data_IF_088416662225
#
_entry.id   IF_088416662225
#
_cell.length_a   1.000
_cell.length_b   1.000
_cell.length_c   1.000
_cell.angle_alpha   90.00
_cell.angle_beta   90.00
_cell.angle_gamma   90.00
#
_symmetry.space_group_name_H-M   'P 1'
#
loop_
_entity.id
_entity.type
_entity.pdbx_description
1 polymer ?
#
# COMPACT_ATOMS: atom_id res chain seq x y z
N UNK A 1 14.61 12.47 -1.46
CA UNK A 1 16.29 12.05 -0.96
C UNK A 1 15.59 10.99 -1.87
N UNK A 2 16.46 10.63 -2.94
CA UNK A 2 16.18 9.18 -3.56
C UNK A 2 16.83 8.04 -3.12
N UNK A 3 16.17 7.46 -3.00
CA UNK A 3 17.17 5.78 -2.71
C UNK A 3 17.17 4.59 -4.12
N UNK A 4 18.54 4.83 -4.61
CA UNK A 4 18.50 3.70 -5.67
C UNK A 4 19.10 2.28 -5.10
N UNK A 5 18.40 1.50 -5.71
CA UNK A 5 19.20 -0.15 -5.37
C UNK A 5 17.85 -0.99 -5.94
N UNK A 6 17.77 -0.84 -7.03
CA UNK A 6 17.48 -2.20 -7.86
C UNK A 6 17.90 -3.44 -7.14
N UNK A 7 17.05 -4.53 -6.45
CA UNK A 7 16.98 -5.83 -6.03
C UNK A 7 15.68 -6.04 -5.67
N UNK A 8 15.15 -6.92 -6.25
CA UNK A 8 14.40 -8.02 -6.37
C UNK A 8 14.26 -8.95 -5.07
N UNK A 9 13.19 -8.07 -4.21
CA UNK A 9 12.81 -8.98 -3.41
C UNK A 9 11.14 -10.22 -3.82
N UNK A 10 12.04 -11.67 -4.32
CA UNK A 10 11.26 -12.63 -3.93
C UNK A 10 10.46 -12.92 -3.26
N UNK A 11 9.24 -12.69 -3.20
CA UNK A 11 7.81 -12.62 -2.83
C UNK A 11 7.61 -13.77 -2.69
N UNK A 12 7.41 -14.61 -1.91
CA UNK A 12 6.58 -16.45 -1.40
C UNK A 12 5.54 -15.59 -1.81
N UNK A 13 4.60 -16.90 -2.95
CA UNK A 13 3.50 -16.16 -3.32
C UNK A 13 2.19 -17.31 -2.62
N UNK A 14 1.66 -16.67 -1.56
CA UNK A 14 0.02 -16.96 -1.37
C UNK A 14 -0.96 -15.97 -1.32
N UNK A 15 -1.62 -15.29 -2.12
CA UNK A 15 -2.40 -14.71 -2.28
C UNK A 15 -3.09 -13.29 -1.24
N UNK A 16 -2.08 -12.58 -1.26
CA UNK A 16 -1.78 -11.27 -0.67
C UNK A 16 -2.19 -10.00 -1.46
N UNK A 17 -1.67 -9.96 -2.91
CA UNK A 17 -1.36 -8.78 -3.60
C UNK A 17 -2.41 -8.52 -4.59
N UNK A 18 -2.96 -7.82 -4.54
CA UNK A 18 -4.15 -6.78 -4.83
C UNK A 18 -3.87 -5.34 -5.42
N UNK A 19 -3.66 -4.77 -4.68
CA UNK A 19 -2.74 -3.08 -4.81
C UNK A 19 -1.75 -3.43 -6.38
N UNK A 20 -0.84 -4.38 -6.51
CA UNK A 20 -0.04 -4.62 -7.63
C UNK A 20 -0.51 -4.67 -8.62
N UNK A 21 -1.82 -5.24 -8.51
CA UNK A 21 -2.53 -5.09 -10.12
C UNK A 21 -2.98 -4.05 -10.53
N UNK A 22 -3.18 -2.59 -9.89
CA UNK A 22 -3.53 -1.61 -9.97
C UNK A 22 -2.55 -1.02 -10.82
N UNK A 23 -1.27 -0.93 -9.99
CA UNK A 23 0.09 0.14 -10.35
C UNK A 23 0.08 -0.73 -11.55
N UNK A 24 0.25 -2.19 -11.91
CA UNK A 24 0.45 -2.71 -13.62
C UNK A 24 -0.63 -2.06 -14.14
N UNK A 25 -2.03 -1.55 -13.99
CA UNK A 25 -3.06 -1.37 -15.05
C UNK A 25 -3.32 0.16 -15.14
N UNK A 26 -2.75 0.80 -14.38
CA UNK A 26 -2.45 2.24 -14.26
C UNK A 26 -1.52 2.90 -13.81
N UNK A 27 -1.00 3.73 -15.12
CA UNK A 27 0.55 4.66 -14.66
C UNK A 27 0.91 5.55 -13.76
N UNK A 28 -0.67 5.60 -13.29
CA UNK A 28 -1.18 6.82 -12.48
C UNK A 28 -1.03 6.51 -10.98
N UNK A 29 -0.87 5.13 -10.88
CA UNK A 29 -0.91 4.35 -9.87
C UNK A 29 0.32 3.49 -9.61
N UNK A 30 1.39 4.25 -8.35
CA UNK A 30 2.20 3.90 -7.87
C UNK A 30 2.10 2.69 -6.38
N UNK A 31 2.92 1.52 -6.44
CA UNK A 31 2.89 0.81 -5.58
C UNK A 31 3.64 0.27 -5.33
N UNK A 32 4.35 0.62 -3.56
CA UNK A 32 5.03 -0.03 -2.99
C UNK A 32 4.89 -0.71 -1.38
N UNK A 33 5.78 -1.79 -2.20
CA UNK A 33 5.54 -2.76 -0.72
C UNK A 33 6.72 -2.62 0.06
N UNK A 34 6.61 -2.65 1.44
CA UNK A 34 7.74 -2.04 2.60
C UNK A 34 7.57 -3.40 3.36
N UNK A 35 9.09 -4.15 3.48
CA UNK A 35 8.97 -5.09 4.50
C UNK A 35 9.66 -4.51 5.95
N UNK A 36 8.44 -5.24 6.99
CA UNK A 36 8.20 -4.32 8.41
C UNK A 36 9.66 -4.64 9.07
N UNK A 37 10.36 -6.24 8.66
CA UNK A 37 11.10 -6.63 9.20
C UNK A 37 12.75 -5.72 8.64
N UNK A 38 12.34 -5.08 8.05
CA UNK A 38 13.77 -4.33 7.03
C UNK A 38 13.59 -2.88 7.60
N UNK A 39 12.27 -2.55 8.07
CA UNK A 39 12.01 -0.97 8.61
C UNK A 39 11.13 -0.90 9.73
N UNK A 40 12.33 -1.74 11.03
CA UNK A 40 11.43 -1.63 11.91
C UNK A 40 10.80 -0.28 12.58
N UNK A 41 11.96 0.79 12.41
CA UNK A 41 11.63 2.06 12.91
C UNK A 41 10.41 3.12 12.32
N UNK A 42 10.36 2.61 10.74
CA UNK A 42 8.86 3.07 10.26
C UNK A 42 7.83 2.71 10.87
N UNK A 43 7.61 0.90 11.13
CA UNK A 43 6.31 0.29 12.23
C UNK A 43 6.45 1.51 13.00
N UNK A 44 7.27 1.33 14.01
CA UNK A 44 7.24 2.29 15.13
C UNK A 44 6.48 3.66 14.82
N UNK A 45 7.37 4.57 14.11
CA UNK A 45 6.78 5.62 13.76
C UNK A 45 5.48 5.89 13.11
N UNK A 46 4.67 4.60 12.94
CA UNK A 46 3.35 4.37 12.25
C UNK A 46 2.23 4.08 12.83
N UNK A 47 2.97 3.88 14.23
CA UNK A 47 1.84 3.09 15.31
C UNK A 47 1.77 1.39 14.59
N UNK A 48 2.39 0.80 14.21
CA UNK A 48 1.93 -0.44 12.92
C UNK A 48 1.99 -1.53 13.94
N UNK A 49 0.60 -2.14 14.35
CA UNK A 49 0.78 -3.07 15.71
C UNK A 49 0.62 -4.79 14.56
N UNK A 50 -0.28 -4.64 13.55
CA UNK A 50 -0.42 -5.51 12.80
C UNK A 50 -0.52 -5.36 11.27
N UNK A 51 -0.31 -6.77 10.58
CA UNK A 51 0.29 -6.32 9.25
C UNK A 51 -0.54 -7.41 8.53
N UNK A 52 -0.93 -7.26 7.52
CA UNK A 52 -0.90 -6.08 6.23
C UNK A 52 -1.96 -4.68 6.52
N UNK A 53 -0.79 -3.31 6.02
CA UNK A 53 -1.62 -1.97 6.14
C UNK A 53 -1.06 -1.68 5.10
N UNK A 54 -1.92 -0.93 4.45
CA UNK A 54 -2.11 0.11 3.11
C UNK A 54 -2.00 1.40 3.86
N UNK A 55 -1.36 2.23 2.84
CA UNK A 55 -1.43 4.06 2.91
C UNK A 55 -1.39 3.96 1.69
N UNK A 56 -2.68 5.34 1.43
CA UNK A 56 -3.06 6.06 0.43
C UNK A 56 -2.21 7.55 0.06
N UNK A 57 -1.27 7.87 -0.26
CA UNK A 57 -0.77 9.28 -0.72
C UNK A 57 -0.43 9.99 1.10
N UNK A 58 0.20 8.87 2.11
CA UNK A 58 0.76 9.01 3.35
C UNK A 58 -0.31 8.81 4.46
N UNK A 59 -1.51 8.68 4.11
CA UNK A 59 -2.35 8.80 5.08
C UNK A 59 -2.81 7.37 5.31
N UNK A 60 -2.97 6.95 6.21
CA UNK A 60 -3.59 5.51 6.67
C UNK A 60 -4.91 5.05 5.61
N UNK A 61 -5.31 3.87 4.81
CA UNK A 61 -6.04 3.80 3.95
C UNK A 61 -6.83 2.08 4.52
N UNK A 62 -6.31 1.50 4.57
CA UNK A 62 -6.79 0.39 5.10
C UNK A 62 -5.54 -0.59 6.07
N UNK A 63 -6.24 -1.31 6.68
CA UNK A 63 -5.77 -2.66 7.35
C UNK A 63 -6.12 -4.01 7.41
N UNK A 64 -5.20 -4.97 7.94
CA UNK A 64 -5.53 -6.58 7.60
C UNK A 64 -5.72 -7.13 6.14
N UNK A 65 -6.33 -8.09 5.96
CA UNK A 65 -6.55 -8.48 4.59
C UNK A 65 -7.28 -8.00 4.12
N UNK A 66 -8.02 -7.67 2.98
CA UNK A 66 -8.41 -7.14 1.64
C UNK A 66 -8.72 -7.37 0.32
N UNK A 67 -9.56 -7.70 -0.14
CA UNK A 67 -9.50 -8.20 -1.39
C UNK A 67 -9.29 -6.96 -2.65
N UNK A 68 -9.04 -7.26 -3.72
CA UNK A 68 -9.67 -5.99 -5.07
C UNK A 68 -10.78 -5.39 -5.09
N UNK A 69 -11.86 -5.70 -4.88
CA UNK A 69 -13.12 -5.33 -4.96
C UNK A 69 -13.45 -4.27 -3.87
N UNK A 70 -12.79 -4.51 -2.44
CA UNK A 70 -12.74 -3.93 -1.63
C UNK A 70 -12.19 -2.47 -1.23
N UNK A 71 -10.66 -2.68 -1.75
CA UNK A 71 -9.65 -1.82 -2.44
C UNK A 71 -10.56 -0.47 -3.41
N UNK A 72 -10.91 -1.54 -4.33
CA UNK A 72 -11.62 -0.21 -5.46
C UNK A 72 -12.71 0.42 -4.81
N UNK A 73 -13.58 -0.07 -4.47
CA UNK A 73 -14.75 0.45 -3.54
C UNK A 73 -14.11 1.41 -2.64
N UNK A 74 -13.26 1.71 -1.74
CA UNK A 74 -12.53 2.26 -0.65
C UNK A 74 -11.97 3.61 -1.69
N UNK A 75 -11.22 3.04 -2.49
CA UNK A 75 -10.88 4.16 -3.69
C UNK A 75 -11.49 4.99 -3.88
N UNK A 76 -12.93 4.25 -4.94
CA UNK A 76 -13.83 5.03 -5.27
C UNK A 76 -14.66 6.01 -4.24
N UNK A 77 -14.62 5.90 -2.79
CA UNK A 77 -15.12 6.53 -1.93
C UNK A 77 -14.49 7.54 -2.00
N UNK A 78 -12.51 7.45 -1.45
CA UNK A 78 -11.63 8.42 -1.32
C UNK A 78 -11.83 9.82 -1.95
N UNK A 79 -12.02 9.60 -3.25
CA UNK A 79 -12.29 10.41 -4.52
C UNK A 79 -13.32 11.09 -4.90
N UNK A 80 -14.48 10.85 -3.44
CA UNK A 80 -15.64 12.21 -3.84
C UNK A 80 -15.39 12.81 -2.51
N UNK A 81 -13.92 12.87 -1.79
CA UNK A 81 -13.71 13.89 -0.95
C UNK A 81 -12.92 14.82 -0.44
N UNK A 82 -12.00 15.22 -1.90
CA UNK A 82 -11.15 15.85 -2.25
C UNK A 82 -10.94 17.40 -3.45
N UNK A 83 -12.89 17.75 -3.44
CA UNK A 83 -13.18 18.46 -3.91
C UNK A 83 -13.62 20.23 -3.43
N UNK A 84 -13.75 20.12 -2.12
CA UNK A 84 -13.90 21.09 -0.77
C UNK A 84 -12.73 21.56 -0.08
N UNK A 85 -11.72 22.28 -0.64
CA UNK A 85 -11.44 24.02 -0.01
C UNK A 85 -10.13 24.13 -1.03
#
# INVERSE_FOLDING_TARGET
MQIPGERDLLLKPRHQFSAFVLAVLNPHVTHTAIDGALFPDEMVRRDIQAVPVVYLNGRRFADGRMDLEQILTRLAREDTSSDED
#
